data_IF_097430177021
#
_entry.id   IF_097430177021
#
_cell.length_a   1.000
_cell.length_b   1.000
_cell.length_c   1.000
_cell.angle_alpha   90.00
_cell.angle_beta   90.00
_cell.angle_gamma   90.00
#
_symmetry.space_group_name_H-M   'P 1'
#
loop_
_entity.id
_entity.type
_entity.pdbx_description
1 polymer ?
#
# COMPACT_ATOMS: atom_id res chain seq x y z
N UNK A 1 3.04 1.15 5.86
CA UNK A 1 1.95 1.89 5.89
C UNK A 1 2.14 3.09 4.91
N UNK A 2 2.71 3.75 4.51
CA UNK A 2 2.84 4.45 3.39
C UNK A 2 1.51 4.70 1.74
N UNK A 3 1.59 3.09 1.45
CA UNK A 3 0.72 2.98 0.72
C UNK A 3 -0.67 3.24 0.77
N UNK A 4 -1.30 3.19 2.14
CA UNK A 4 -2.82 3.22 2.68
C UNK A 4 -2.73 5.10 3.00
N UNK A 5 -1.55 5.90 2.85
CA UNK A 5 -1.44 6.99 3.06
C UNK A 5 -1.67 7.60 1.31
N UNK A 6 -1.27 6.89 0.91
CA UNK A 6 -0.82 6.95 -0.91
C UNK A 6 -2.35 7.13 -1.91
N UNK A 7 -3.24 5.95 -1.17
CA UNK A 7 -5.03 6.01 -1.52
C UNK A 7 -5.62 6.42 -0.84
N UNK A 8 -5.30 6.72 0.39
CA UNK A 8 -6.14 7.61 1.31
C UNK A 8 -6.02 9.61 0.53
N UNK A 9 -4.85 10.07 0.42
CA UNK A 9 -4.49 10.98 -0.60
C UNK A 9 -5.04 11.23 -1.98
N UNK A 10 -5.51 9.95 -2.34
CA UNK A 10 -5.88 9.75 -3.88
C UNK A 10 -5.03 9.92 -4.57
N UNK A 11 -3.59 9.78 -4.32
CA UNK A 11 -2.26 10.08 -5.19
C UNK A 11 -1.24 10.32 -4.12
N UNK A 12 -0.23 10.16 -4.86
CA UNK A 12 1.45 10.31 -4.01
C UNK A 12 1.75 12.03 -4.00
N UNK A 13 2.40 12.53 -3.31
CA UNK A 13 2.88 13.69 -3.80
C UNK A 13 4.43 13.83 -3.19
N UNK A 14 5.20 13.96 -4.03
CA UNK A 14 6.46 14.27 -3.69
C UNK A 14 6.44 15.41 -3.79
N UNK A 15 7.19 15.78 -2.67
CA UNK A 15 7.62 17.48 -2.79
C UNK A 15 8.65 17.95 -3.53
N UNK A 16 9.70 17.48 -3.66
CA UNK A 16 10.94 17.81 -3.95
C UNK A 16 11.47 16.77 -4.91
N UNK A 17 12.61 17.88 -5.81
CA UNK A 17 13.60 16.99 -6.39
C UNK A 17 13.00 16.45 -7.51
N UNK A 18 13.82 15.86 -8.53
CA UNK A 18 13.64 15.25 -10.23
C UNK A 18 12.34 14.74 -10.43
N UNK A 19 12.08 14.32 -8.86
CA UNK A 19 10.40 13.97 -9.22
C UNK A 19 9.01 14.06 -8.92
N UNK A 20 9.44 15.58 -8.32
CA UNK A 20 8.16 16.42 -7.43
C UNK A 20 7.15 16.39 -8.25
N UNK A 21 5.94 16.47 -7.77
CA UNK A 21 4.93 16.27 -8.27
C UNK A 21 3.29 15.92 -7.38
N UNK A 22 2.67 16.14 -7.86
CA UNK A 22 0.94 15.98 -6.88
C UNK A 22 0.21 14.74 -7.55
N UNK A 23 0.33 13.61 -7.47
CA UNK A 23 -0.06 12.36 -8.00
C UNK A 23 -2.10 12.70 -8.11
N UNK A 24 -2.33 12.93 -7.15
CA UNK A 24 -3.53 13.14 -7.32
C UNK A 24 -4.38 14.24 -7.86
N UNK A 25 -3.53 15.07 -8.22
CA UNK A 25 -4.05 16.11 -9.60
C UNK A 25 -3.87 15.26 -11.08
N UNK A 26 -2.65 14.10 -11.25
CA UNK A 26 -3.10 13.68 -12.49
C UNK A 26 -4.28 13.47 -13.28
N UNK A 27 -3.93 14.25 -14.51
CA UNK A 27 -5.42 13.97 -15.18
C UNK A 27 -5.12 12.53 -15.80
N UNK A 28 -4.10 11.62 -15.91
CA UNK A 28 -4.43 10.12 -16.54
C UNK A 28 -4.74 9.57 -15.38
N UNK A 29 -5.12 9.62 -13.74
CA UNK A 29 -5.41 9.09 -12.86
C UNK A 29 -7.05 8.35 -12.91
N UNK A 30 -6.83 6.95 -12.88
CA UNK A 30 -8.16 6.34 -12.49
C UNK A 30 -9.29 7.36 -11.96
N UNK A 31 -10.29 7.80 -12.34
CA UNK A 31 -11.53 7.75 -10.71
C UNK A 31 -11.58 6.98 -10.22
N UNK A 32 -11.58 6.07 -10.37
CA UNK A 32 -12.03 5.09 -9.11
C UNK A 32 -10.49 5.26 -7.89
N UNK A 33 -9.52 5.79 -8.24
CA UNK A 33 -8.57 5.90 -6.95
C UNK A 33 -9.07 7.53 -6.47
N UNK A 34 -9.80 7.77 -5.69
CA UNK A 34 -10.47 8.99 -5.14
C UNK A 34 -9.68 9.06 -3.89
N UNK A 35 -9.04 10.17 -2.95
CA UNK A 35 -8.94 10.43 -1.71
C UNK A 35 -10.15 9.65 -0.85
N UNK A 36 -10.17 9.59 0.43
CA UNK A 36 -10.90 8.93 0.87
C UNK A 36 -10.75 9.11 2.75
N UNK A 37 -11.65 9.82 3.65
CA UNK A 37 -10.73 9.99 4.94
C UNK A 37 -10.47 8.30 5.85
N UNK A 38 -9.87 8.18 6.89
CA UNK A 38 -9.33 7.23 7.22
C UNK A 38 -9.27 7.59 9.07
N UNK A 39 -10.04 7.19 9.80
CA UNK A 39 -9.37 7.39 11.43
C UNK A 39 -8.49 6.32 11.53
N UNK A 40 -7.82 6.69 12.82
CA UNK A 40 -6.60 5.50 13.12
C UNK A 40 -7.18 4.32 13.18
N UNK A 41 -8.60 4.21 13.81
CA UNK A 41 -8.53 2.62 14.15
C UNK A 41 -8.66 2.28 12.68
N UNK A 42 -9.90 2.74 11.85
CA UNK A 42 -10.58 2.07 10.30
C UNK A 42 -8.88 1.65 9.53
N UNK A 43 -7.67 2.56 9.64
CA UNK A 43 -6.28 2.43 9.24
C UNK A 43 -5.77 1.47 9.90
N UNK A 44 -5.77 0.88 11.13
CA UNK A 44 -5.64 0.06 12.14
C UNK A 44 -6.35 -1.42 11.43
N UNK A 45 -7.32 -1.45 11.63
CA UNK A 45 -8.36 -2.71 10.97
C UNK A 45 -8.11 -3.15 9.49
N UNK A 46 -7.55 -1.89 8.66
CA UNK A 46 -7.18 -2.42 7.62
C UNK A 46 -5.88 -3.04 7.25
N UNK A 47 -5.28 -2.17 8.08
CA UNK A 47 -3.84 -2.89 8.26
C UNK A 47 -3.69 -4.12 9.02
N UNK A 48 -4.78 -4.89 10.06
CA UNK A 48 -4.98 -5.96 10.51
C UNK A 48 -5.32 -7.09 9.10
N UNK A 49 -6.11 -6.38 8.18
CA UNK A 49 -7.06 -7.10 7.59
C UNK A 49 -5.90 -7.93 6.13
N UNK A 50 -5.13 -6.79 5.57
CA UNK A 50 -4.02 -6.89 4.67
C UNK A 50 -3.14 -7.81 5.13
N UNK A 51 -2.71 -7.97 6.60
CA UNK A 51 -1.56 -8.16 7.36
C UNK A 51 -2.36 -10.02 7.57
N UNK A 52 -3.49 -10.35 7.57
CA UNK A 52 -4.34 -11.45 7.64
C UNK A 52 -3.87 -12.58 5.98
N UNK A 53 -3.95 -11.44 5.04
CA UNK A 53 -3.81 -12.63 3.83
C UNK A 53 -2.59 -13.11 4.12
N UNK A 54 -1.20 -13.30 4.68
CA UNK A 54 -0.25 -13.74 4.77
C UNK A 54 -0.29 -15.36 4.97
N UNK A 55 0.02 -16.00 3.87
CA UNK A 55 -0.02 -17.44 3.89
C UNK A 55 1.17 -17.63 4.80
N UNK A 56 1.25 -18.25 6.33
CA UNK A 56 2.06 -18.33 7.39
C UNK A 56 2.59 -20.02 6.82
N UNK A 57 2.09 -20.80 6.13
CA UNK A 57 2.13 -22.47 5.73
C UNK A 57 3.75 -22.37 4.65
N UNK A 58 3.12 -21.42 3.46
CA UNK A 58 4.00 -21.00 2.43
C UNK A 58 5.28 -20.36 2.55
N UNK A 59 5.67 -19.54 2.98
CA UNK A 59 6.54 -18.55 3.25
C UNK A 59 7.28 -19.57 4.79
N UNK A 60 7.21 -20.75 5.26
CA UNK A 60 7.43 -20.99 6.00
C UNK A 60 8.41 -22.93 5.77
N UNK A 61 7.76 -23.00 5.11
CA UNK A 61 7.47 -24.68 4.11
C UNK A 61 8.77 -25.15 3.72
N UNK A 62 9.71 -26.18 4.37
CA UNK A 62 11.11 -26.35 3.85
C UNK A 62 11.13 -26.96 2.73
N UNK A 63 10.01 -27.31 2.05
CA UNK A 63 9.70 -27.94 0.82
C UNK A 63 10.06 -26.72 -0.34
N UNK A 64 9.54 -25.55 -0.09
CA UNK A 64 9.89 -24.41 -0.70
C UNK A 64 11.16 -23.55 -0.43
N UNK A 65 11.55 -24.05 0.57
CA UNK A 65 13.07 -23.13 0.67
C UNK A 65 14.18 -23.51 -0.25
N UNK A 66 15.44 -22.51 0.01
CA UNK A 66 16.62 -22.74 -0.64
C UNK A 66 16.72 -24.51 -1.18
N UNK A 67 16.93 -24.91 -1.61
CA UNK A 67 17.43 -26.74 -2.02
C UNK A 67 19.32 -26.31 -2.37
N UNK A 68 19.99 -25.45 -1.94
CA UNK A 68 21.23 -25.53 -1.76
C UNK A 68 21.87 -24.85 -0.70
N UNK A 69 20.92 -24.57 0.59
CA UNK A 69 21.39 -24.72 1.99
C UNK A 69 21.61 -25.71 2.77
#
# INVERSE_FOLDING_TARGET
EDVIEHYRAGGRTIETGKYAGVGSKNPNKSSFVRGFELTQQEKGDLVAFLKSLTDKRFVTNPKFSDPWK
#
